data_IF_031006207643
#
_entry.id   IF_031006207643
#
_cell.length_a   1.000
_cell.length_b   1.000
_cell.length_c   1.000
_cell.angle_alpha   90.00
_cell.angle_beta   90.00
_cell.angle_gamma   90.00
#
_symmetry.space_group_name_H-M   'P 1'
#
loop_
_entity.id
_entity.type
_entity.pdbx_description
1 polymer ?
#
# COMPACT_ATOMS: atom_id res chain seq x y z
N UNK A 1 -3.45 8.23 -4.81
CA UNK A 1 -3.02 10.10 -4.47
C UNK A 1 -3.27 10.76 -3.07
N UNK A 2 -4.46 10.33 -3.18
CA UNK A 2 -4.91 10.87 -1.39
C UNK A 2 -4.09 11.04 -0.40
N UNK A 3 -3.94 9.99 0.19
CA UNK A 3 -2.95 9.58 1.18
C UNK A 3 -1.16 10.13 0.97
N UNK A 4 -1.20 9.88 -0.42
CA UNK A 4 0.57 10.54 -0.29
C UNK A 4 0.31 11.76 -0.04
N UNK A 5 -0.47 12.74 -1.05
CA UNK A 5 -0.84 14.29 -0.45
C UNK A 5 -0.40 14.70 0.43
N UNK A 6 -1.79 13.97 1.62
CA UNK A 6 -1.89 13.88 2.96
C UNK A 6 -0.48 14.03 3.93
N UNK A 7 0.31 12.96 3.48
CA UNK A 7 1.64 13.02 3.75
C UNK A 7 2.28 14.21 4.03
N UNK A 8 2.69 14.62 2.33
CA UNK A 8 3.36 15.93 1.79
C UNK A 8 2.80 16.85 2.39
N UNK A 9 1.53 17.44 2.83
CA UNK A 9 1.13 18.04 3.56
C UNK A 9 1.07 18.15 5.08
N UNK A 10 1.26 16.86 5.77
CA UNK A 10 1.26 16.72 7.00
C UNK A 10 2.81 17.28 7.47
N UNK A 11 3.63 17.01 6.34
CA UNK A 11 5.28 17.34 6.89
C UNK A 11 5.70 18.55 5.91
N UNK A 12 4.46 19.65 5.98
CA UNK A 12 4.55 20.91 5.65
C UNK A 12 4.94 21.20 4.36
N UNK A 13 4.97 20.50 3.22
CA UNK A 13 4.93 21.08 1.67
C UNK A 13 4.35 22.33 1.47
N UNK A 14 4.38 23.15 0.37
CA UNK A 14 3.81 24.28 0.00
C UNK A 14 3.12 23.73 -1.31
N UNK A 15 3.14 22.29 -1.58
CA UNK A 15 2.38 22.29 -3.00
C UNK A 15 3.05 21.02 -3.34
N UNK A 16 2.14 20.13 -4.15
CA UNK A 16 1.72 19.22 -4.94
C UNK A 16 2.07 18.85 -6.37
N UNK A 17 3.28 18.36 -6.10
CA UNK A 17 3.36 18.68 -7.82
C UNK A 17 3.17 16.58 -8.31
N UNK A 18 2.59 16.73 -9.68
CA UNK A 18 2.40 15.62 -10.18
C UNK A 18 3.40 15.45 -11.73
N UNK A 19 3.83 14.54 -11.60
CA UNK A 19 4.56 14.26 -12.66
C UNK A 19 4.13 13.12 -13.61
N UNK A 20 4.24 12.89 -15.22
CA UNK A 20 3.66 12.39 -15.97
C UNK A 20 1.82 12.04 -15.77
N UNK A 21 1.20 12.98 -14.91
CA UNK A 21 -0.45 12.99 -15.54
C UNK A 21 -1.09 13.78 -16.27
N UNK A 22 -0.19 13.93 -17.11
CA UNK A 22 -0.86 15.22 -18.56
C UNK A 22 -1.80 14.42 -19.18
N UNK A 23 -1.48 12.67 -19.21
CA UNK A 23 -2.58 12.27 -20.40
C UNK A 23 -3.88 11.47 -19.56
N UNK A 24 -4.35 12.03 -18.03
CA UNK A 24 -5.35 11.92 -17.78
C UNK A 24 -6.38 12.81 -18.10
N UNK A 25 -8.10 12.50 -18.22
CA UNK A 25 -9.06 13.43 -18.79
C UNK A 25 -9.42 14.37 -17.95
N UNK A 26 -9.82 15.46 -18.30
CA UNK A 26 -10.03 16.63 -18.33
C UNK A 26 -10.98 16.88 -16.88
N UNK A 27 -12.22 15.95 -16.61
CA UNK A 27 -13.00 16.13 -15.55
C UNK A 27 -11.96 14.66 -13.91
N UNK A 28 -11.37 13.75 -14.49
CA UNK A 28 -10.12 13.32 -13.79
C UNK A 28 -9.55 14.33 -12.89
N UNK A 29 -8.94 15.42 -13.94
CA UNK A 29 -7.52 16.20 -13.49
C UNK A 29 -8.50 16.98 -12.60
N UNK A 30 -9.54 17.63 -12.98
CA UNK A 30 -9.94 18.94 -12.68
C UNK A 30 -10.81 18.28 -10.83
N UNK A 31 -11.19 16.49 -10.56
CA UNK A 31 -11.61 16.56 -9.34
C UNK A 31 -10.49 16.04 -8.74
N UNK A 32 -9.25 15.49 -9.39
CA UNK A 32 -8.40 14.60 -8.66
C UNK A 32 -7.61 16.13 -8.01
N UNK A 33 -7.66 17.12 -9.09
CA UNK A 33 -6.37 18.03 -8.42
C UNK A 33 -6.96 19.30 -7.60
N UNK A 34 -8.23 19.84 -7.25
CA UNK A 34 -8.69 20.39 -6.54
C UNK A 34 -8.80 19.64 -5.29
N UNK A 35 -9.10 17.90 -5.09
CA UNK A 35 -8.62 17.57 -4.07
C UNK A 35 -6.85 18.04 -3.39
N UNK A 36 -6.42 17.61 -4.11
CA UNK A 36 -4.67 17.31 -3.81
C UNK A 36 -4.43 18.56 -3.18
N UNK A 37 -4.68 19.68 -4.00
CA UNK A 37 -4.50 21.39 -3.87
C UNK A 37 -4.54 21.96 -2.79
N UNK A 38 -5.63 21.04 -1.94
CA UNK A 38 -6.31 21.70 -0.48
C UNK A 38 -5.92 20.43 0.85
N UNK A 39 -5.23 20.97 1.64
CA UNK A 39 -5.65 19.67 2.97
C UNK A 39 -6.93 19.37 3.18
N UNK A 40 -6.88 20.48 3.67
CA UNK A 40 -8.65 20.69 3.98
C UNK A 40 -9.50 19.85 3.25
N UNK A 41 -9.42 19.70 2.09
CA UNK A 41 -10.29 19.02 0.95
C UNK A 41 -9.92 17.47 1.11
N UNK A 42 -8.78 17.16 1.32
CA UNK A 42 -8.44 15.74 2.06
C UNK A 42 -8.57 15.07 2.94
N UNK A 43 -9.48 16.39 3.38
CA UNK A 43 -10.19 15.87 5.21
C UNK A 43 -11.22 14.89 4.56
N UNK A 44 -11.30 13.67 5.63
CA UNK A 44 -12.38 12.35 5.21
C UNK A 44 -12.80 11.98 4.32
N UNK A 45 -11.74 12.29 3.17
CA UNK A 45 -11.74 11.38 2.12
C UNK A 45 -11.18 9.96 2.47
N UNK A 46 -11.65 8.79 1.44
CA UNK A 46 -11.05 7.21 0.84
C UNK A 46 -9.36 7.89 0.74
N UNK A 47 -8.85 6.77 1.84
CA UNK A 47 -6.94 7.21 1.78
C UNK A 47 -6.82 5.32 1.87
N UNK A 48 -5.72 5.46 0.52
CA UNK A 48 -5.22 4.19 0.33
C UNK A 48 -3.81 4.57 0.60
N UNK A 49 -2.93 3.98 2.19
CA UNK A 49 -1.59 3.98 2.31
C UNK A 49 -1.05 2.59 2.01
N UNK A 50 0.34 3.07 1.23
CA UNK A 50 0.87 1.61 0.10
C UNK A 50 2.15 1.95 0.83
N UNK A 51 2.89 0.55 0.92
CA UNK A 51 4.29 0.82 1.27
C UNK A 51 4.76 0.28 -0.27
N UNK A 52 6.13 0.94 -0.37
CA UNK A 52 6.56 1.10 -1.82
C UNK A 52 7.69 -0.06 -1.50
N UNK A 53 7.34 -0.24 -3.04
CA UNK A 53 8.85 -1.81 -3.36
C UNK A 53 10.28 -1.32 -3.60
N UNK A 54 11.14 -2.29 -3.37
CA UNK A 54 12.58 -1.48 -3.95
C UNK A 54 12.48 -1.80 -5.16
N UNK A 55 12.10 -3.01 -5.92
CA UNK A 55 11.65 -3.66 -7.39
C UNK A 55 12.24 -2.25 -8.43
N UNK A 56 11.54 -1.11 -8.02
CA UNK A 56 11.61 -0.03 -8.83
C UNK A 56 13.22 0.36 -9.69
N UNK A 57 14.06 -0.46 -9.35
CA UNK A 57 15.30 -0.09 -9.77
C UNK A 57 15.87 -1.29 -10.20
N UNK A 58 15.38 -2.29 -10.23
CA UNK A 58 15.43 -4.12 -10.58
C UNK A 58 14.48 -5.22 -11.24
N UNK A 59 13.76 -4.32 -12.02
CA UNK A 59 12.85 -5.25 -12.78
C UNK A 59 13.52 -5.32 -14.19
N UNK A 60 13.34 -6.84 -14.05
CA UNK A 60 14.11 -7.41 -15.59
C UNK A 60 13.98 -6.61 -16.96
N UNK A 61 12.92 -5.70 -17.19
CA UNK A 61 12.35 -4.31 -18.25
C UNK A 61 13.45 -3.79 -18.09
N UNK A 62 14.70 -3.41 -17.09
CA UNK A 62 15.40 -2.66 -17.09
C UNK A 62 17.12 -3.44 -17.10
N UNK A 63 17.02 -4.59 -16.74
CA UNK A 63 18.13 -5.15 -17.11
C UNK A 63 18.85 -5.37 -18.32
N UNK A 64 18.00 -4.74 -19.15
CA UNK A 64 18.29 -4.94 -20.48
C UNK A 64 18.99 -3.53 -21.23
N UNK A 65 18.40 -2.52 -20.48
CA UNK A 65 19.04 -1.38 -20.65
C UNK A 65 19.94 -0.97 -19.96
N UNK A 66 21.39 -0.89 -20.21
CA UNK A 66 22.24 -0.10 -19.20
C UNK A 66 21.70 1.14 -19.05
N UNK A 67 21.92 1.91 -17.74
CA UNK A 67 21.40 3.09 -17.42
C UNK A 67 21.21 4.29 -18.48
N UNK A 68 19.44 4.23 -18.04
CA UNK A 68 18.72 5.46 -19.26
C UNK A 68 17.51 5.40 -18.28
N UNK A 69 16.99 5.27 -17.43
CA UNK A 69 15.69 5.66 -16.43
C UNK A 69 15.72 7.02 -15.60
N UNK A 70 15.26 7.59 -15.81
CA UNK A 70 14.78 8.78 -14.99
C UNK A 70 15.04 8.53 -13.34
N UNK A 71 14.66 7.30 -13.34
CA UNK A 71 14.08 6.54 -11.91
C UNK A 71 15.58 6.29 -11.58
N UNK A 72 17.09 6.27 -11.96
CA UNK A 72 17.97 5.95 -11.35
C UNK A 72 18.84 7.01 -10.22
N UNK A 73 18.19 8.52 -11.00
CA UNK A 73 18.53 9.63 -10.49
C UNK A 73 17.79 9.74 -9.26
N UNK A 74 16.74 9.22 -8.31
CA UNK A 74 16.55 9.36 -7.57
C UNK A 74 16.39 8.10 -6.52
N UNK A 75 17.46 7.32 -6.78
CA UNK A 75 18.06 5.94 -6.50
C UNK A 75 18.29 6.22 -4.64
N UNK A 76 19.02 7.19 -4.74
CA UNK A 76 19.18 8.17 -2.60
C UNK A 76 18.55 8.52 -2.81
N UNK A 77 17.30 9.59 -3.46
CA UNK A 77 16.68 10.41 -3.29
C UNK A 77 15.14 9.94 -2.32
N UNK A 78 15.11 8.66 -2.62
CA UNK A 78 14.05 7.84 -1.85
C UNK A 78 14.43 7.16 -0.13
N UNK A 79 14.20 7.38 0.81
CA UNK A 79 14.44 6.14 1.60
C UNK A 79 14.39 4.46 1.19
N UNK A 80 15.21 3.53 1.25
CA UNK A 80 15.06 2.17 1.24
C UNK A 80 13.60 1.84 1.27
N UNK A 81 12.97 1.15 0.16
CA UNK A 81 11.61 0.67 0.18
C UNK A 81 11.70 -0.60 1.17
N UNK A 82 10.83 -0.92 1.47
CA UNK A 82 11.02 -1.89 2.75
C UNK A 82 10.30 -3.25 2.17
N UNK A 83 9.94 -3.32 1.19
CA UNK A 83 9.53 -4.31 0.41
C UNK A 83 10.10 -5.31 -0.87
N UNK A 84 10.70 -6.00 -0.77
CA UNK A 84 9.62 -7.07 -0.80
C UNK A 84 10.35 -7.68 0.75
N UNK A 85 9.33 -8.07 1.70
CA UNK A 85 10.00 -8.99 2.77
C UNK A 85 9.55 -10.59 2.61
N UNK A 86 11.52 -11.13 3.46
CA UNK A 86 11.24 -12.48 3.23
C UNK A 86 10.87 -12.81 4.59
N UNK A 87 9.84 -13.63 4.75
CA UNK A 87 9.35 -14.70 5.72
C UNK A 87 10.27 -15.69 6.30
N UNK A 88 10.88 -15.93 7.10
CA UNK A 88 11.49 -16.96 7.33
C UNK A 88 10.50 -17.36 8.79
N UNK A 89 10.68 -18.92 8.98
CA UNK A 89 9.83 -19.60 9.87
C UNK A 89 10.69 -19.39 11.33
N UNK A 90 10.45 -18.57 11.97
CA UNK A 90 10.62 -18.71 13.35
C UNK A 90 10.94 -18.74 14.90
N UNK A 91 11.06 -19.79 15.20
CA UNK A 91 11.11 -19.66 16.64
C UNK A 91 11.20 -19.38 17.86
N UNK A 92 12.42 -18.27 17.84
CA UNK A 92 13.18 -17.68 18.63
C UNK A 92 12.35 -16.20 18.25
N UNK A 93 11.09 -15.92 17.60
CA UNK A 93 10.24 -14.60 17.95
C UNK A 93 10.24 -13.19 17.33
N UNK A 94 11.57 -13.45 16.60
CA UNK A 94 12.31 -12.68 15.51
C UNK A 94 11.14 -12.35 14.56
N UNK A 95 10.57 -11.61 14.27
CA UNK A 95 9.70 -11.22 12.91
C UNK A 95 10.53 -10.05 12.52
N UNK A 96 10.33 -9.96 11.01
CA UNK A 96 10.28 -9.12 10.10
C UNK A 96 9.53 -7.77 10.25
N UNK A 97 9.79 -6.44 10.19
CA UNK A 97 9.23 -5.32 10.71
C UNK A 97 9.11 -4.27 9.36
N UNK A 98 7.83 -3.71 9.48
CA UNK A 98 8.03 -2.62 8.30
C UNK A 98 7.12 -1.33 8.95
N UNK A 99 6.96 -0.30 8.83
CA UNK A 99 6.07 0.51 8.75
C UNK A 99 5.15 1.49 8.04
N UNK A 100 4.17 1.63 8.10
CA UNK A 100 3.05 2.45 7.82
C UNK A 100 3.05 3.69 8.20
N UNK A 101 3.54 5.31 7.59
CA UNK A 101 2.88 6.40 7.83
C UNK A 101 1.56 7.01 7.88
N UNK A 102 0.95 6.91 8.23
CA UNK A 102 -0.70 7.48 8.13
C UNK A 102 -0.50 8.72 8.48
N UNK A 103 -0.80 10.03 8.10
CA UNK A 103 -1.43 11.44 7.68
C UNK A 103 -2.85 11.81 8.73
N UNK A 104 -3.83 10.87 8.75
CA UNK A 104 -5.02 10.99 9.22
C UNK A 104 -4.63 11.10 10.33
N UNK A 105 -5.86 12.10 10.96
CA UNK A 105 -5.52 11.68 12.77
C UNK A 105 -7.28 10.86 13.30
N UNK A 106 -7.08 9.44 12.90
CA UNK A 106 -8.02 8.38 12.76
C UNK A 106 -8.81 8.32 14.21
N UNK A 107 -8.19 8.67 15.28
CA UNK A 107 -8.82 8.58 16.66
C UNK A 107 -9.78 10.34 16.64
N UNK A 108 -9.45 11.22 16.42
CA UNK A 108 -10.01 11.95 16.11
C UNK A 108 -11.26 12.13 15.19
N UNK A 109 -11.52 11.16 14.04
CA UNK A 109 -12.28 10.81 13.06
C UNK A 109 -13.26 9.62 13.65
N UNK A 110 -12.82 8.98 14.43
CA UNK A 110 -13.47 7.69 15.57
C UNK A 110 -14.52 8.76 16.01
N UNK A 111 -13.81 9.32 16.73
CA UNK A 111 -14.57 10.42 17.57
C UNK A 111 -15.97 10.93 17.22
N UNK A 112 -15.07 11.44 16.14
CA UNK A 112 -16.45 12.54 15.60
C UNK A 112 -17.68 11.26 14.96
N UNK A 113 -17.37 10.01 14.83
CA UNK A 113 -18.21 9.56 13.86
C UNK A 113 -18.54 9.10 12.61
N UNK A 114 -17.10 9.75 11.90
CA UNK A 114 -17.01 9.99 10.31
C UNK A 114 -16.29 8.57 9.86
N UNK A 115 -15.32 7.97 10.42
CA UNK A 115 -14.39 6.81 10.34
C UNK A 115 -15.12 5.45 10.10
N UNK A 116 -14.86 5.17 9.06
CA UNK A 116 -16.12 4.12 8.83
C UNK A 116 -15.15 2.40 8.89
N UNK A 117 -14.37 2.56 7.92
CA UNK A 117 -13.49 1.44 8.24
C UNK A 117 -12.31 1.72 8.29
N UNK A 118 -10.96 0.69 8.43
CA UNK A 118 -9.67 0.00 8.67
C UNK A 118 -9.49 -1.14 7.72
N UNK A 119 -8.87 -1.32 6.59
CA UNK A 119 -8.53 -2.55 6.32
C UNK A 119 -7.26 -2.55 5.51
N UNK A 120 -6.80 -3.20 6.94
CA UNK A 120 -4.79 -3.87 6.23
C UNK A 120 -5.00 -4.83 5.82
N UNK A 121 -4.41 -4.94 4.12
CA UNK A 121 -4.14 -6.08 3.11
C UNK A 121 -2.80 -6.19 3.15
N UNK A 122 -2.38 -7.39 3.36
CA UNK A 122 -0.62 -7.96 3.25
C UNK A 122 -0.66 -8.65 1.64
N UNK A 123 0.02 -9.00 0.99
CA UNK A 123 -0.12 -9.20 -0.36
C UNK A 123 1.46 -10.64 -0.48
N UNK A 124 1.35 -11.65 -0.68
CA UNK A 124 2.77 -12.54 -0.93
C UNK A 124 2.36 -13.70 -2.49
N UNK A 125 3.09 -13.98 -2.16
CA UNK A 125 3.67 -14.22 -4.19
C UNK A 125 3.22 -16.07 -3.56
N UNK A 126 3.55 -16.81 -2.96
CA UNK A 126 3.20 -18.20 -2.36
C UNK A 126 2.68 -18.56 -1.63
N UNK A 127 1.37 -17.47 -1.06
CA UNK A 127 0.59 -17.63 0.46
C UNK A 127 -0.18 -19.17 0.20
N UNK A 128 -0.38 -20.31 1.11
CA UNK A 128 -0.71 -21.41 1.19
C UNK A 128 -1.69 -21.47 2.48
N UNK A 129 -3.19 -21.88 2.00
CA UNK A 129 -3.94 -21.91 3.11
C UNK A 129 -3.20 -22.57 4.49
N UNK A 130 -2.22 -23.26 4.70
CA UNK A 130 -1.56 -24.28 5.76
C UNK A 130 -0.79 -23.08 5.90
N UNK A 131 -0.51 -22.20 5.36
CA UNK A 131 0.27 -21.12 5.81
C UNK A 131 -0.73 -20.30 7.62
N UNK A 132 0.75 -20.24 8.38
CA UNK A 132 -0.36 -19.70 9.97
C UNK A 132 0.84 -18.33 9.53
N UNK A 133 0.27 -17.54 10.01
CA UNK A 133 0.49 -15.96 9.87
C UNK A 133 0.30 -15.19 10.83
N UNK A 134 0.81 -15.18 12.14
CA UNK A 134 0.42 -13.61 13.09
C UNK A 134 0.76 -12.20 12.57
N UNK A 135 -0.02 -11.49 12.48
CA UNK A 135 0.25 -9.89 12.26
C UNK A 135 0.38 -8.63 13.55
N UNK A 136 1.14 -8.54 14.09
CA UNK A 136 0.62 -7.39 14.86
C UNK A 136 0.61 -5.90 14.58
N UNK A 137 -0.04 -4.81 14.81
CA UNK A 137 -0.07 -3.44 14.53
C UNK A 137 0.20 -2.96 15.86
N UNK A 138 1.48 -2.06 15.95
CA UNK A 138 1.96 -1.46 17.43
C UNK A 138 1.99 -2.40 18.43
N UNK A 139 2.23 -3.19 18.47
CA UNK A 139 2.59 -4.43 19.57
C UNK A 139 1.16 -5.22 19.51
N UNK A 140 -0.34 -5.10 19.32
CA UNK A 140 -1.31 -5.58 19.17
C UNK A 140 -1.63 -6.48 18.28
N UNK A 141 -1.49 -7.87 18.82
CA UNK A 141 -2.21 -8.88 17.71
C UNK A 141 -3.34 -8.81 16.97
N UNK A 142 -3.41 -8.32 15.63
CA UNK A 142 -4.46 -8.67 14.88
C UNK A 142 -4.87 -9.82 14.57
N UNK A 143 -6.65 -10.08 14.82
CA UNK A 143 -7.46 -10.79 14.62
C UNK A 143 -7.47 -11.02 13.33
N UNK A 144 -7.41 -12.09 12.48
CA UNK A 144 -7.53 -12.11 10.86
C UNK A 144 -9.04 -12.46 10.65
N UNK A 145 -9.62 -11.73 10.12
CA UNK A 145 -11.02 -10.99 9.97
C UNK A 145 -11.66 -12.06 8.73
N UNK A 146 -10.28 -12.93 8.01
CA UNK A 146 -10.82 -13.86 6.92
C UNK A 146 -9.43 -13.71 6.16
N UNK A 147 -9.00 -15.31 6.14
CA UNK A 147 -8.07 -15.51 5.00
C UNK A 147 -9.40 -15.80 3.76
N UNK A 148 -8.60 -14.74 2.58
CA UNK A 148 -8.81 -15.27 1.53
C UNK A 148 -8.43 -16.01 1.02
N UNK A 149 -9.01 -17.26 0.58
CA UNK A 149 -8.57 -18.60 -0.36
C UNK A 149 -8.04 -18.22 -2.03
N UNK A 150 -7.45 -18.99 -2.98
CA UNK A 150 -6.88 -18.68 -3.88
C UNK A 150 -7.52 -17.81 -5.08
N UNK A 151 -6.00 -17.05 -5.33
CA UNK A 151 -6.16 -16.96 -6.81
C UNK A 151 -6.85 -16.21 -7.89
N UNK A 152 -6.88 -15.46 -8.60
CA UNK A 152 -7.42 -14.52 -9.49
C UNK A 152 -8.72 -13.64 -9.02
N UNK A 153 -9.24 -12.92 -9.73
CA UNK A 153 -9.99 -11.62 -9.38
C UNK A 153 -9.94 -10.30 -8.31
N UNK A 154 -9.05 -10.09 -8.06
CA UNK A 154 -8.68 -8.93 -7.47
C UNK A 154 -8.06 -7.96 -8.43
N UNK A 155 -9.03 -7.06 -8.68
CA UNK A 155 -8.72 -5.94 -9.87
C UNK A 155 -8.73 -5.15 -8.72
N UNK A 156 -7.29 -3.82 -9.44
CA UNK A 156 -6.74 -2.99 -9.44
C UNK A 156 -7.11 -2.38 -10.58
N UNK A 157 -7.81 -0.93 -10.29
CA UNK A 157 -7.51 0.24 -11.87
C UNK A 157 -6.42 0.79 -11.38
N UNK A 158 -5.75 0.62 -12.86
CA UNK A 158 -4.43 0.86 -13.20
C UNK A 158 -4.83 2.41 -14.47
N UNK A 159 -3.86 2.60 -14.81
CA UNK A 159 -3.89 3.38 -15.46
C UNK A 159 -2.97 2.37 -17.36
N UNK A 160 -3.81 2.55 -18.40
CA UNK A 160 -3.85 1.37 -19.47
C UNK A 160 -2.19 1.72 -19.59
N UNK A 161 -1.87 0.13 -19.87
CA UNK A 161 -0.07 0.24 -20.69
C UNK A 161 -0.10 1.08 -22.14
N UNK A 162 1.30 1.98 -22.29
CA UNK A 162 1.23 2.63 -23.49
C UNK A 162 0.14 4.18 -23.08
N UNK A 163 -0.62 4.80 -21.70
CA UNK A 163 -0.98 5.61 -21.63
C UNK A 163 -0.18 6.63 -22.48
N UNK A 164 0.96 7.09 -22.75
CA UNK A 164 1.05 8.43 -23.24
C UNK A 164 1.33 8.18 -25.26
N UNK A 165 0.38 6.53 -25.32
CA UNK A 165 0.16 6.68 -27.41
C UNK A 165 -1.38 7.40 -27.30
N UNK A 166 -2.04 7.31 -26.51
CA UNK A 166 -3.31 8.06 -26.66
C UNK A 166 -4.24 8.76 -25.48
N UNK A 167 -4.78 9.89 -25.75
CA UNK A 167 -5.58 11.12 -24.98
C UNK A 167 -7.14 10.88 -25.28
N UNK A 168 -7.91 10.63 -24.22
CA UNK A 168 -7.16 10.41 -22.61
C UNK A 168 -6.92 9.06 -22.66
N UNK A 169 -5.88 8.59 -21.32
CA UNK A 169 -5.55 7.31 -20.77
C UNK A 169 -6.34 6.71 -20.62
N UNK A 170 -6.89 5.82 -20.35
CA UNK A 170 -8.16 5.12 -20.03
C UNK A 170 -7.35 4.26 -18.85
N UNK A 171 -8.45 4.30 -17.94
CA UNK A 171 -8.37 3.62 -16.83
C UNK A 171 -8.85 2.45 -16.97
N UNK A 172 -7.93 1.05 -16.11
CA UNK A 172 -8.00 -0.31 -16.79
C UNK A 172 -8.14 -0.99 -15.57
N UNK A 173 -9.22 -2.19 -15.44
CA UNK A 173 -8.65 -3.07 -14.14
C UNK A 173 -8.09 -4.07 -14.52
N UNK A 174 -6.92 -4.00 -14.01
CA UNK A 174 -6.07 -5.18 -13.95
C UNK A 174 -5.46 -6.36 -12.57
N UNK A 175 -6.10 -7.47 -13.22
CA UNK A 175 -5.95 -8.30 -12.16
C UNK A 175 -4.29 -8.93 -11.98
N UNK A 176 -4.86 -8.97 -10.79
CA UNK A 176 -3.21 -9.30 -9.36
C UNK A 176 -3.10 -10.06 -9.51
N UNK A 177 -2.01 -11.17 -9.35
CA UNK A 177 -1.86 -12.71 -9.80
C UNK A 177 -1.20 -12.99 -7.53
N UNK A 178 -1.61 -11.74 -6.76
CA UNK A 178 -0.83 -12.59 -5.57
C UNK A 178 -2.27 -12.87 -4.86
N UNK A 179 -2.12 -13.99 -3.59
CA UNK A 179 -2.64 -14.11 -2.63
C UNK A 179 -1.99 -12.65 -1.43
N UNK A 180 -3.48 -12.75 -0.84
CA UNK A 180 -3.57 -12.13 0.45
C UNK A 180 -4.31 -12.08 1.36
N UNK A 181 -4.02 -11.42 2.68
CA UNK A 181 -4.70 -11.76 3.81
C UNK A 181 -5.32 -10.54 4.06
N UNK A 182 -6.19 -10.16 4.57
CA UNK A 182 -7.42 -8.83 4.75
C UNK A 182 -7.47 -8.58 6.37
N UNK A 183 -7.22 -7.70 7.07
CA UNK A 183 -7.73 -7.80 8.85
C UNK A 183 -8.17 -6.24 8.44
N UNK A 184 -9.63 -6.33 9.35
CA UNK A 184 -10.05 -5.11 10.28
C UNK A 184 -9.52 -4.87 11.31
N UNK A 185 -8.99 -2.97 11.30
CA UNK A 185 -8.12 -3.06 11.94
C UNK A 185 -8.51 -1.47 12.57
N UNK A 186 -9.23 -1.81 14.32
CA UNK A 186 -9.62 -0.55 14.91
C UNK A 186 -8.52 0.40 15.08
N UNK A 187 -9.27 1.76 15.59
CA UNK A 187 -8.18 2.55 15.81
C UNK A 187 -8.41 3.23 17.48
N UNK A 188 -8.09 2.69 18.76
CA UNK A 188 -6.23 1.98 18.37
C UNK A 188 -6.62 0.65 18.24
N UNK A 189 -5.70 -0.32 17.67
CA UNK A 189 -4.13 0.30 17.79
C UNK A 189 -4.04 1.41 16.50
N UNK A 190 -4.59 1.44 15.76
CA UNK A 190 -3.56 2.38 14.58
C UNK A 190 -4.25 4.07 15.14
N UNK A 191 -2.58 4.57 14.72
CA UNK A 191 -2.84 5.73 14.92
C UNK A 191 -1.96 7.20 13.95
N UNK A 192 -2.39 8.18 14.43
CA UNK A 192 -1.86 9.11 13.40
C UNK A 192 -0.15 9.31 13.54
N UNK A 193 0.73 9.38 12.18
CA UNK A 193 2.29 9.04 12.05
C UNK A 193 2.43 7.43 12.38
N UNK A 194 3.64 7.15 12.52
CA UNK A 194 4.09 6.37 12.39
C UNK A 194 3.08 4.89 13.07
N UNK A 195 3.01 3.86 12.39
CA UNK A 195 2.30 2.76 12.87
C UNK A 195 3.50 1.02 12.38
N UNK A 196 4.21 0.55 13.20
CA UNK A 196 4.91 -0.81 13.04
C UNK A 196 4.34 -1.83 13.10
N UNK A 197 4.59 -2.43 12.09
CA UNK A 197 3.79 -4.07 11.85
C UNK A 197 4.89 -4.87 11.70
N UNK A 198 4.63 -5.90 12.55
CA UNK A 198 5.47 -7.30 12.67
C UNK A 198 4.39 -8.22 12.04
N UNK A 199 4.85 -9.19 11.47
CA UNK A 199 4.65 -10.57 10.54
C UNK A 199 5.73 -11.50 11.17
N UNK A 200 4.77 -12.39 11.40
CA UNK A 200 5.43 -13.51 12.65
C UNK A 200 4.73 -14.84 11.13
N UNK A 201 5.85 -15.43 10.50
CA UNK A 201 5.26 -17.13 9.99
C UNK A 201 5.96 -18.04 10.84
N UNK A 202 4.62 -18.33 11.62
CA UNK A 202 4.55 -19.55 12.62
C UNK A 202 4.34 -20.91 11.76
N UNK A 203 3.87 -21.30 10.76
CA UNK A 203 3.82 -22.19 10.12
C UNK A 203 4.00 -22.06 8.50
N UNK A 204 5.11 -22.63 7.99
CA UNK A 204 5.04 -22.93 6.93
C UNK A 204 4.66 -24.15 5.78
N UNK A 205 3.62 -24.30 4.78
CA UNK A 205 3.39 -25.26 4.24
C UNK A 205 4.22 -26.48 3.73
N UNK A 206 3.97 -27.76 4.24
CA UNK A 206 5.40 -28.42 3.97
C UNK A 206 5.84 -28.98 2.50
N UNK A 207 4.43 -28.53 1.66
CA UNK A 207 4.61 -28.95 -0.07
C UNK A 207 5.22 -27.80 -0.47
N UNK A 208 6.05 -26.23 0.02
CA UNK A 208 6.44 -25.46 -0.51
C UNK A 208 7.87 -25.33 -0.07
N UNK A 209 8.58 -25.47 -1.02
CA UNK A 209 10.13 -25.18 -0.96
C UNK A 209 10.80 -24.23 -0.53
N UNK A 210 9.80 -22.85 -1.43
CA UNK A 210 10.61 -21.34 -1.59
C UNK A 210 9.92 -20.84 -0.45
N UNK A 211 10.79 -19.76 0.31
CA UNK A 211 10.18 -19.04 1.40
C UNK A 211 9.31 -18.21 0.87
N UNK A 212 8.38 -17.88 2.39
CA UNK A 212 7.16 -16.86 1.46
C UNK A 212 7.80 -15.45 1.63
N UNK A 213 7.25 -14.70 1.08
CA UNK A 213 7.58 -13.41 0.42
C UNK A 213 6.10 -12.49 0.67
N UNK A 214 6.32 -11.34 1.32
CA UNK A 214 5.55 -10.34 1.11
C UNK A 214 5.79 -9.75 0.47
N UNK A 215 4.83 -9.26 -0.63
CA UNK A 215 5.46 -7.94 -1.79
C UNK A 215 4.42 -6.80 -1.93
N UNK A 216 3.62 -6.77 -0.84
CA UNK A 216 2.56 -5.53 -0.88
C UNK A 216 1.87 -5.39 0.83
N UNK A 217 2.01 -3.97 1.36
CA UNK A 217 1.51 -4.00 2.14
C UNK A 217 0.45 -3.05 2.43
N UNK A 218 -0.63 -2.62 2.40
CA UNK A 218 -1.77 -1.48 1.89
C UNK A 218 -3.02 -1.51 3.10
N UNK A 219 -2.87 -0.19 3.32
CA UNK A 219 -4.06 0.13 4.51
C UNK A 219 -4.95 1.13 3.51
N UNK A 220 -6.44 0.51 3.71
CA UNK A 220 -7.39 1.82 3.34
C UNK A 220 -8.06 2.16 4.56
N UNK A 221 -8.03 3.20 4.51
CA UNK A 221 -9.18 4.45 5.74
C UNK A 221 -10.23 4.58 4.51
N UNK A 222 -11.18 4.24 5.14
CA UNK A 222 -12.63 4.36 4.49
C UNK A 222 -13.79 5.33 5.65
N UNK A 223 -14.23 6.17 4.70
CA UNK A 223 -14.49 7.64 5.66
C UNK A 223 -16.68 7.34 5.36
N UNK A 224 -17.28 7.52 6.22
CA UNK A 224 -18.74 7.90 6.14
C UNK A 224 -19.17 8.57 4.91
N UNK A 225 -20.07 8.14 4.12
CA UNK A 225 -20.41 8.82 3.01
C UNK A 225 -21.16 10.36 3.66
N UNK A 226 -20.83 11.85 3.50
CA UNK A 226 -21.47 13.07 4.15
C UNK A 226 -22.17 13.26 2.71
#
# INVERSE_FOLDING_TARGET
LRAIASRFWAAGAAGIYLYNFFTAGPEWNERVLNQLADPAALKYLDKRYELDQSARFTTPYHCAYPVANIEATFRYANPAAQLPIILEQSLAGHAPQCSLEIADDLAAARAAGVLARCLLTLRFDTLSPDDEIEVKINQTNLQAAARHGPFYNWKRQEIEAQFWTRYPAQIVEVEQPWAHLEFEVDCPPLRQGKNELEIHLKTRSRNQGAPLVLQAVELLVAYEER
#
